data_IF_589888423555
#
_entry.id   IF_589888423555
#
_cell.length_a   1.000
_cell.length_b   1.000
_cell.length_c   1.000
_cell.angle_alpha   90.00
_cell.angle_beta   90.00
_cell.angle_gamma   90.00
#
_symmetry.space_group_name_H-M   'P 1'
#
loop_
_entity.id
_entity.type
_entity.pdbx_description
1 polymer ?
#
# COMPACT_ATOMS: atom_id res chain seq x y z
N UNK A 1 -8.87 -16.70 3.03
CA UNK A 1 -7.68 -16.49 2.39
C UNK A 1 -7.23 -16.91 1.05
N UNK A 2 -7.94 -18.19 1.22
CA UNK A 2 -7.69 -18.88 -0.59
C UNK A 2 -8.17 -17.15 -1.78
N UNK A 3 -9.20 -17.12 -1.86
CA UNK A 3 -9.99 -15.77 -2.58
C UNK A 3 -9.28 -14.96 -2.75
N UNK A 4 -8.50 -14.68 -1.96
CA UNK A 4 -7.19 -13.30 -2.19
C UNK A 4 -6.46 -13.98 -3.27
N UNK A 5 -5.77 -15.06 -2.56
CA UNK A 5 -4.34 -16.08 -3.37
C UNK A 5 -4.89 -15.95 -4.91
N UNK A 6 -6.05 -16.81 -5.34
CA UNK A 6 -6.66 -16.88 -6.52
C UNK A 6 -6.87 -15.52 -7.47
N UNK A 7 -7.52 -14.13 -6.50
CA UNK A 7 -7.52 -13.29 -7.41
C UNK A 7 -6.11 -12.76 -8.21
N UNK A 8 -4.71 -12.43 -7.09
CA UNK A 8 -4.28 -12.32 -7.28
C UNK A 8 -3.04 -13.68 -8.88
N UNK A 9 -3.48 -14.69 -8.61
CA UNK A 9 -2.86 -15.99 -9.12
C UNK A 9 -3.56 -15.25 -10.48
N UNK A 10 -5.12 -15.00 -10.75
CA UNK A 10 -5.79 -14.41 -11.67
C UNK A 10 -4.82 -13.00 -12.44
N UNK A 11 -4.13 -12.45 -11.48
CA UNK A 11 -3.87 -11.13 -12.03
C UNK A 11 -4.44 -9.74 -12.23
N UNK A 12 -6.24 -10.13 -11.52
CA UNK A 12 -7.18 -9.42 -11.73
C UNK A 12 -6.87 -8.05 -11.08
N UNK A 13 -6.48 -7.40 -11.49
CA UNK A 13 -6.85 -5.67 -11.01
C UNK A 13 -7.74 -5.26 -10.00
N UNK A 14 -7.99 -5.76 -8.81
CA UNK A 14 -8.78 -5.39 -8.26
C UNK A 14 -8.45 -4.45 -7.06
N UNK A 15 -9.17 -3.66 -6.29
CA UNK A 15 -8.80 -2.80 -4.93
C UNK A 15 -9.67 -3.03 -4.39
N UNK A 16 -9.57 -3.52 -3.27
CA UNK A 16 -9.90 -3.95 -1.94
C UNK A 16 -9.51 -2.17 -0.74
N UNK A 17 -10.50 -2.12 -0.27
CA UNK A 17 -10.35 -1.28 0.70
C UNK A 17 -10.85 -1.86 1.94
N UNK A 18 -9.56 -2.12 2.79
CA UNK A 18 -9.63 -2.66 4.15
C UNK A 18 -9.85 -2.09 5.40
N UNK A 19 -10.75 -1.93 6.41
CA UNK A 19 -10.81 -0.92 7.71
C UNK A 19 -10.32 -2.19 8.84
N UNK A 20 -9.22 -2.00 8.91
CA UNK A 20 -7.91 -2.78 9.64
C UNK A 20 -8.70 -2.90 11.25
N UNK A 21 -9.17 -4.13 11.72
CA UNK A 21 -8.97 -4.46 13.15
C UNK A 21 -8.96 -5.31 13.89
N UNK A 22 -8.96 -5.14 15.10
CA UNK A 22 -8.15 -6.84 16.27
C UNK A 22 -9.54 -8.03 15.10
N UNK A 23 -9.30 -9.38 14.89
CA UNK A 23 -9.77 -10.11 14.89
C UNK A 23 -10.45 -10.66 16.10
N UNK A 24 -11.58 -11.22 15.53
CA UNK A 24 -12.41 -12.58 16.95
C UNK A 24 -11.53 -13.32 17.35
N UNK A 25 -11.89 -14.15 18.10
CA UNK A 25 -12.73 -13.56 19.52
C UNK A 25 -11.05 -13.34 20.38
N UNK A 26 -11.67 -11.91 21.50
CA UNK A 26 -12.54 -11.53 21.89
C UNK A 26 -13.06 -10.52 20.16
N UNK A 27 -14.05 -9.84 19.81
CA UNK A 27 -14.33 -8.80 18.88
C UNK A 27 -13.57 -7.99 19.35
N UNK A 28 -13.19 -6.72 18.96
CA UNK A 28 -13.05 -5.16 18.90
C UNK A 28 -12.84 -4.54 17.93
N UNK A 29 -13.49 -3.28 18.04
CA UNK A 29 -13.93 -2.06 17.34
C UNK A 29 -12.24 -1.13 17.06
N UNK A 30 -11.40 -1.83 17.70
CA UNK A 30 -9.95 -0.85 17.66
C UNK A 30 -9.31 -1.54 16.92
N UNK A 31 -8.48 -0.79 16.27
CA UNK A 31 -6.95 -0.76 14.97
C UNK A 31 -6.46 -2.24 15.35
N UNK A 32 -6.46 -3.06 14.60
CA UNK A 32 -5.27 -3.78 14.63
C UNK A 32 -4.70 -4.61 13.81
N UNK A 33 -3.45 -4.40 12.57
CA UNK A 33 -3.23 -4.83 11.51
C UNK A 33 -2.85 -6.43 11.64
N UNK A 34 -3.93 -6.95 12.22
CA UNK A 34 -3.59 -8.63 11.76
C UNK A 34 -4.20 -8.97 10.90
N UNK A 35 -5.55 -8.77 10.35
CA UNK A 35 -6.00 -8.93 9.53
C UNK A 35 -5.42 -8.44 7.81
N UNK A 36 -4.80 -7.46 8.12
CA UNK A 36 -4.21 -7.20 6.30
C UNK A 36 -2.77 -7.62 6.25
N UNK A 37 -1.96 -8.26 7.77
CA UNK A 37 -0.91 -8.50 7.51
C UNK A 37 -0.78 -10.70 7.93
N UNK A 38 -2.04 -11.39 7.76
CA UNK A 38 -2.38 -12.45 7.40
C UNK A 38 -2.73 -12.34 6.23
N UNK A 39 -3.16 -11.00 5.51
CA UNK A 39 -3.05 -11.21 3.51
C UNK A 39 -1.63 -10.78 3.11
N UNK A 40 -0.53 -10.44 3.68
CA UNK A 40 0.52 -9.86 3.14
C UNK A 40 1.36 -11.07 2.23
N UNK A 41 1.12 -11.86 2.01
CA UNK A 41 1.97 -13.13 1.19
C UNK A 41 0.63 -13.75 0.06
N UNK A 42 -0.65 -13.12 0.00
CA UNK A 42 -1.68 -13.18 -1.12
C UNK A 42 -1.21 -12.82 -2.36
N UNK A 43 -0.10 -11.74 -2.62
CA UNK A 43 0.33 -11.19 -3.87
C UNK A 43 -0.61 -9.92 -4.17
N UNK A 44 -1.15 -9.82 -3.03
CA UNK A 44 -1.71 -8.24 -3.10
C UNK A 44 -0.71 -6.92 -2.91
N UNK A 45 -0.70 -5.94 -3.78
CA UNK A 45 0.08 -4.95 -3.39
C UNK A 45 -0.58 -4.53 -1.89
N UNK A 46 -0.28 -3.73 -0.94
CA UNK A 46 -0.73 -3.43 0.22
C UNK A 46 -0.39 -1.52 0.31
N UNK A 47 -1.32 -0.84 0.45
CA UNK A 47 -0.78 0.43 0.83
C UNK A 47 -1.67 1.14 2.40
N UNK A 48 -0.88 1.35 3.17
CA UNK A 48 -1.10 1.64 4.22
C UNK A 48 -1.74 3.12 4.30
N UNK A 49 -2.85 3.72 4.94
CA UNK A 49 -3.32 5.28 5.14
C UNK A 49 -2.83 5.88 6.52
N UNK A 50 -2.80 7.25 6.89
CA UNK A 50 -2.67 7.45 8.12
C UNK A 50 -3.53 8.57 8.01
N UNK A 51 -4.44 9.33 6.72
CA UNK A 51 -5.11 10.15 7.15
C UNK A 51 -6.47 9.90 5.82
N UNK A 52 -7.39 10.22 6.33
CA UNK A 52 -9.08 10.36 5.41
C UNK A 52 -8.29 10.73 3.76
N UNK A 53 -7.62 11.89 4.02
CA UNK A 53 -6.83 12.13 2.84
C UNK A 53 -6.04 11.33 1.88
N UNK A 54 -5.76 10.45 2.79
CA UNK A 54 -4.68 9.48 2.09
C UNK A 54 -5.23 8.51 1.48
N UNK A 55 -6.72 7.86 1.99
CA UNK A 55 -7.77 7.05 1.61
C UNK A 55 -7.81 7.48 0.20
N UNK A 56 -8.33 8.63 0.09
CA UNK A 56 -8.85 8.53 -1.44
C UNK A 56 -7.61 8.66 -2.25
N UNK A 57 -6.24 9.24 -1.92
CA UNK A 57 -5.18 9.59 -2.54
C UNK A 57 -4.86 8.20 -2.86
N UNK A 58 -5.04 7.02 -2.11
CA UNK A 58 -3.92 5.75 -1.91
C UNK A 58 -5.02 5.04 -2.89
N UNK A 59 -6.68 5.14 -2.65
CA UNK A 59 -7.52 4.50 -3.39
C UNK A 59 -7.57 4.44 -5.27
N UNK A 60 -7.09 6.28 -5.39
CA UNK A 60 -6.84 6.47 -6.65
C UNK A 60 -5.88 5.87 -7.49
N UNK A 61 -4.38 6.38 -6.70
CA UNK A 61 -2.83 5.06 -6.93
C UNK A 61 -2.77 4.10 -6.95
N UNK A 62 -3.83 3.26 -5.89
CA UNK A 62 -4.08 1.67 -6.25
C UNK A 62 -4.97 1.38 -7.21
N UNK A 63 -5.93 1.63 -7.89
CA UNK A 63 -6.27 1.69 -9.11
C UNK A 63 -5.58 2.16 -10.37
N UNK A 64 -5.19 3.06 -10.98
CA UNK A 64 -3.88 2.99 -12.03
C UNK A 64 -2.44 2.45 -11.59
N UNK A 65 -2.04 2.02 -10.82
CA UNK A 65 -0.97 1.08 -10.54
C UNK A 65 -1.53 -0.53 -10.68
N UNK A 66 -2.66 -0.72 -10.29
CA UNK A 66 -2.98 -2.14 -10.56
C UNK A 66 -3.24 -2.64 -11.62
N UNK A 67 -3.56 -1.35 -12.73
CA UNK A 67 -4.44 -1.70 -13.92
C UNK A 67 -3.23 -1.29 -14.92
N UNK A 68 -1.84 -1.24 -14.43
CA UNK A 68 -0.89 -1.10 -15.40
C UNK A 68 -0.70 -2.40 -15.76
N UNK A 69 0.11 -1.98 -17.01
CA UNK A 69 0.24 -3.73 -17.74
C UNK A 69 1.08 -4.30 -17.28
N UNK A 70 2.25 -3.45 -16.60
CA UNK A 70 3.74 -4.31 -16.47
C UNK A 70 3.49 -4.94 -14.68
N UNK A 71 2.32 -4.60 -13.98
CA UNK A 71 1.77 -5.14 -12.75
C UNK A 71 0.44 -5.93 -12.58
N UNK A 72 -0.31 -5.79 -13.39
CA UNK A 72 -1.76 -6.34 -13.34
C UNK A 72 -1.60 -7.17 -11.95
N UNK A 73 -1.99 -6.57 -10.82
CA UNK A 73 -2.37 -7.32 -9.28
C UNK A 73 -3.22 -6.46 -8.50
N UNK A 74 -3.89 -6.92 -8.18
CA UNK A 74 -5.00 -6.50 -7.06
C UNK A 74 -4.45 -5.74 -5.86
N UNK A 75 -4.88 -4.66 -5.36
CA UNK A 75 -4.27 -3.91 -4.24
C UNK A 75 -5.17 -3.76 -3.05
N UNK A 76 -4.58 -3.68 -1.79
CA UNK A 76 -5.32 -3.16 -0.78
C UNK A 76 -4.68 -2.03 -0.25
N UNK A 77 -6.02 -1.68 -0.10
CA UNK A 77 -6.42 -0.31 0.62
C UNK A 77 -6.32 -0.09 1.85
N UNK A 78 -5.45 0.12 3.09
CA UNK A 78 -5.91 -0.04 4.39
C UNK A 78 -6.05 1.06 5.04
N UNK A 79 -6.90 1.08 5.78
CA UNK A 79 -6.84 2.12 6.83
C UNK A 79 -7.85 1.51 8.05
N UNK A 80 -7.01 2.43 9.21
CA UNK A 80 -7.43 1.75 10.33
C UNK A 80 -9.01 1.80 10.72
N UNK A 81 -9.41 1.08 11.35
CA UNK A 81 -11.30 0.79 11.87
C UNK A 81 -10.85 2.00 12.88
N UNK A 82 -11.88 2.62 13.30
CA UNK A 82 -12.57 3.45 13.77
C UNK A 82 -11.58 4.45 14.11
N UNK A 83 -10.47 4.90 13.89
CA UNK A 83 -9.72 5.82 13.63
C UNK A 83 -9.66 7.01 12.65
N UNK A 84 -9.46 6.34 11.11
CA UNK A 84 -10.11 6.77 10.18
C UNK A 84 -11.33 6.29 9.45
N UNK A 85 -12.13 5.10 9.55
CA UNK A 85 -13.26 4.77 9.37
C UNK A 85 -14.74 5.57 10.17
N UNK A 86 -14.30 6.17 10.64
CA UNK A 86 -15.39 6.77 11.78
C UNK A 86 -15.10 8.35 11.89
N UNK A 87 -13.95 8.64 11.66
CA UNK A 87 -13.63 10.23 12.24
C UNK A 87 -13.68 10.84 10.69
N UNK A 88 -14.60 12.30 10.82
CA UNK A 88 -14.67 12.65 9.66
C UNK A 88 -13.71 13.79 9.64
N UNK A 89 -13.24 13.96 8.27
CA UNK A 89 -12.12 15.19 7.98
C UNK A 89 -12.36 15.50 6.53
N UNK A 90 -11.68 17.07 6.19
CA UNK A 90 -12.10 17.36 5.53
C UNK A 90 -11.23 16.69 3.96
N UNK A 91 -11.70 16.40 3.31
CA UNK A 91 -10.35 16.17 1.90
C UNK A 91 -10.57 16.77 0.99
N UNK A 92 -9.88 17.25 0.01
CA UNK A 92 -9.89 17.28 -1.22
C UNK A 92 -10.14 16.87 -2.29
N UNK A 93 -10.98 16.60 -3.17
CA UNK A 93 -11.65 16.34 -4.35
C UNK A 93 -10.82 16.61 -5.09
N UNK A 94 -10.07 15.91 -6.24
CA UNK A 94 -9.23 16.10 -7.56
C UNK A 94 -10.61 16.49 -8.65
N UNK A 95 -10.40 17.46 -9.16
CA UNK A 95 -10.97 17.82 -10.48
C UNK A 95 -11.39 16.35 -11.21
N UNK A 96 -12.59 16.08 -11.98
CA UNK A 96 -12.81 15.11 -12.51
C UNK A 96 -12.39 14.59 -13.85
N UNK A 97 -11.88 16.16 -14.56
CA UNK A 97 -10.56 16.16 -16.09
C UNK A 97 -9.78 15.61 -15.16
N UNK A 98 -8.97 15.85 -13.97
CA UNK A 98 -7.12 15.43 -13.74
C UNK A 98 -7.91 14.15 -13.68
N UNK A 99 -8.77 14.02 -12.94
CA UNK A 99 -8.50 12.56 -12.77
C UNK A 99 -9.37 11.41 -14.22
N UNK A 100 -9.56 11.86 -14.77
CA UNK A 100 -9.68 11.54 -16.20
C UNK A 100 -9.03 11.23 -17.28
N UNK A 101 -7.66 11.80 -16.59
CA UNK A 101 -6.57 11.86 -17.57
C UNK A 101 -5.15 10.65 -16.92
N UNK A 102 -5.31 10.85 -15.51
CA UNK A 102 -4.72 10.09 -14.32
C UNK A 102 -5.52 8.77 -14.35
N UNK A 103 -6.28 7.97 -14.56
CA UNK A 103 -7.08 7.11 -14.28
C UNK A 103 -7.26 6.96 -15.98
N UNK A 104 -7.21 6.52 -16.84
CA UNK A 104 -7.79 5.92 -17.84
C UNK A 104 -8.80 4.81 -18.14
N UNK A 105 -9.58 4.63 -19.30
CA UNK A 105 -10.58 4.13 -19.37
C UNK A 105 -9.27 2.38 -19.33
N UNK A 106 -9.89 1.28 -18.44
CA UNK A 106 -9.46 0.11 -18.25
C UNK A 106 -9.10 -0.55 -19.35
N UNK A 107 -8.25 -1.19 -20.02
CA UNK A 107 -8.04 -1.96 -21.16
C UNK A 107 -7.39 -3.42 -20.47
N UNK A 108 -8.45 -4.14 -20.81
CA UNK A 108 -8.36 -5.73 -20.23
C UNK A 108 -7.40 -6.42 -21.83
N UNK A 109 -7.45 -5.86 -22.03
CA UNK A 109 -6.15 -6.46 -23.55
C UNK A 109 -7.01 -8.25 -23.71
N UNK A 110 -6.13 -9.05 -23.70
CA UNK A 110 -6.71 -10.40 -24.06
C UNK A 110 -7.38 -11.63 -22.34
N UNK A 111 -7.62 -10.48 -21.55
CA UNK A 111 -8.32 -10.63 -20.16
C UNK A 111 -10.20 -10.78 -20.42
N UNK A 112 -10.35 -10.05 -21.42
CA UNK A 112 -11.59 -10.57 -21.73
C UNK A 112 -11.81 -11.85 -21.78
N UNK A 113 -12.99 -12.44 -21.69
CA UNK A 113 -13.91 -13.98 -21.84
C UNK A 113 -14.76 -13.44 -23.33
N UNK A 114 -14.41 -13.41 -24.16
CA UNK A 114 -15.23 -13.42 -25.30
C UNK A 114 -15.70 -14.51 -26.45
N UNK A 115 -16.45 -15.15 -26.49
CA UNK A 115 -16.72 -16.66 -27.73
C UNK A 115 -16.08 -16.30 -28.91
N UNK A 116 -15.57 -15.04 -29.28
CA UNK A 116 -15.13 -14.47 -30.94
C UNK A 116 -13.47 -14.47 -30.74
N UNK A 117 -12.61 -14.27 -29.01
CA UNK A 117 -11.37 -14.60 -28.87
C UNK A 117 -11.51 -15.22 -27.74
N UNK A 118 -11.52 -16.16 -27.43
CA UNK A 118 -11.88 -17.30 -26.33
C UNK A 118 -10.37 -17.22 -25.72
N UNK A 119 -10.02 -17.04 -24.38
CA UNK A 119 -9.04 -17.54 -23.43
C UNK A 119 -9.34 -18.35 -22.09
N UNK A 120 -8.30 -18.95 -21.72
CA UNK A 120 -8.15 -19.71 -20.94
C UNK A 120 -7.37 -18.45 -19.20
N UNK A 121 -8.00 -18.45 -18.11
CA UNK A 121 -7.66 -17.76 -16.98
C UNK A 121 -7.59 -18.50 -16.56
N UNK A 122 -6.63 -18.93 -14.84
CA UNK A 122 -6.52 -19.61 -13.68
C UNK A 122 -6.92 -20.72 -13.97
N UNK A 123 -5.83 -21.56 -14.87
CA UNK A 123 -5.97 -22.97 -15.24
C UNK A 123 -5.91 -24.05 -13.95
N UNK A 124 -5.85 -24.69 -13.83
CA UNK A 124 -5.54 -25.87 -13.10
C UNK A 124 -4.26 -26.57 -13.02
N UNK A 125 -3.29 -26.69 -12.48
CA UNK A 125 -1.80 -26.93 -12.45
C UNK A 125 -1.52 -28.38 -12.11
N UNK A 126 -1.42 -29.77 -12.52
CA UNK A 126 -1.48 -30.49 -11.66
C UNK A 126 0.24 -30.73 -11.47
N UNK A 127 1.28 -30.59 -11.08
CA UNK A 127 2.44 -30.23 -10.78
C UNK A 127 3.47 -28.92 -10.41
N UNK A 128 4.35 -29.45 -9.68
CA UNK A 128 4.91 -28.41 -8.96
C UNK A 128 5.39 -27.41 -9.76
N UNK A 129 6.10 -27.80 -11.35
CA UNK A 129 6.92 -26.78 -11.69
C UNK A 129 5.92 -25.52 -12.18
N UNK A 130 5.01 -25.76 -12.93
CA UNK A 130 4.44 -24.67 -13.65
C UNK A 130 3.56 -24.19 -12.50
N UNK A 131 3.33 -24.45 -11.33
CA UNK A 131 2.35 -23.88 -10.47
C UNK A 131 3.93 -22.88 -9.85
N UNK A 132 5.04 -23.30 -9.85
CA UNK A 132 6.05 -22.70 -8.99
C UNK A 132 6.60 -21.11 -10.21
N UNK A 133 6.26 -21.73 -11.36
CA UNK A 133 6.29 -20.71 -12.34
C UNK A 133 4.87 -19.41 -12.37
N UNK A 134 3.71 -20.09 -11.97
CA UNK A 134 2.92 -18.95 -12.30
C UNK A 134 3.32 -17.91 -10.54
N UNK A 135 3.76 -18.72 -9.58
CA UNK A 135 4.05 -17.72 -8.30
C UNK A 135 5.07 -16.88 -8.76
N UNK A 136 6.02 -17.32 -9.56
CA UNK A 136 7.65 -16.72 -9.47
C UNK A 136 7.19 -15.54 -11.03
N UNK A 137 6.07 -15.87 -11.43
CA UNK A 137 5.41 -14.58 -12.35
C UNK A 137 4.68 -13.30 -11.44
N UNK A 138 4.00 -14.00 -10.61
CA UNK A 138 3.58 -12.92 -9.50
C UNK A 138 3.95 -12.14 -8.89
N UNK A 139 5.40 -13.08 -8.12
CA UNK A 139 6.49 -12.55 -7.76
C UNK A 139 7.22 -11.34 -8.53
N UNK A 140 7.32 -11.13 -9.55
CA UNK A 140 8.04 -10.22 -10.86
C UNK A 140 7.14 -9.28 -10.43
N UNK A 141 6.74 -9.22 -10.96
CA UNK A 141 5.14 -8.11 -10.79
C UNK A 141 4.72 -8.00 -9.68
N UNK A 142 5.10 -8.00 -9.05
CA UNK A 142 5.22 -7.57 -7.76
C UNK A 142 6.28 -6.47 -7.24
N UNK A 143 7.66 -6.84 -7.82
CA UNK A 143 9.07 -6.41 -7.94
C UNK A 143 9.09 -5.52 -8.86
N UNK A 144 7.85 -5.22 -9.96
CA UNK A 144 8.03 -4.23 -10.90
C UNK A 144 6.98 -3.25 -10.00
N UNK A 145 6.27 -3.27 -9.81
CA UNK A 145 5.37 -2.12 -8.78
C UNK A 145 6.12 -1.53 -8.01
N UNK A 146 7.28 -1.62 -7.61
CA UNK A 146 7.72 -0.52 -6.82
C UNK A 146 8.37 0.31 -7.65
N UNK A 147 8.54 0.18 -9.11
CA UNK A 147 8.95 0.88 -9.93
C UNK A 147 8.55 2.01 -10.45
N UNK A 148 6.84 1.25 -10.71
CA UNK A 148 5.71 1.59 -11.40
C UNK A 148 4.87 2.79 -10.30
N UNK A 149 5.02 2.43 -8.88
CA UNK A 149 4.62 2.89 -7.96
C UNK A 149 4.89 4.57 -7.74
N UNK A 150 6.74 4.72 -8.17
CA UNK A 150 7.20 5.72 -7.89
C UNK A 150 6.50 6.94 -8.99
N UNK A 151 6.71 5.99 -10.29
CA UNK A 151 6.16 6.98 -11.79
C UNK A 151 4.97 7.44 -11.19
N UNK A 152 4.00 6.45 -10.73
CA UNK A 152 2.54 6.83 -10.55
C UNK A 152 2.22 7.99 -9.24
N UNK A 153 3.05 7.64 -8.33
CA UNK A 153 2.96 8.91 -7.27
C UNK A 153 3.25 10.55 -7.58
N UNK A 154 4.77 10.25 -8.50
CA UNK A 154 5.08 11.42 -8.89
C UNK A 154 4.22 12.03 -10.33
N UNK A 155 3.51 11.13 -10.93
CA UNK A 155 2.27 11.69 -11.83
C UNK A 155 1.05 12.58 -10.69
N UNK A 156 0.63 11.45 -9.69
CA UNK A 156 -0.21 12.10 -8.88
C UNK A 156 -0.35 13.05 -8.30
N UNK A 157 1.17 13.26 -7.84
CA UNK A 157 1.62 14.62 -7.05
C UNK A 157 1.65 15.68 -8.56
N UNK A 158 2.25 15.43 -9.25
CA UNK A 158 2.23 16.51 -10.67
C UNK A 158 0.10 16.97 -10.78
N UNK A 159 -0.13 16.29 -10.77
CA UNK A 159 -1.83 16.36 -10.90
C UNK A 159 -2.63 16.98 -9.64
N UNK A 160 -2.03 16.92 -8.20
CA UNK A 160 -2.84 17.31 -7.23
C UNK A 160 -1.89 18.32 -6.13
N UNK A 161 -0.42 18.09 -6.47
CA UNK A 161 0.10 18.59 -5.67
C UNK A 161 0.36 17.74 -4.39
N UNK A 162 0.01 16.76 -4.06
CA UNK A 162 -0.30 15.79 -3.14
C UNK A 162 0.87 14.83 -3.59
N UNK A 163 2.06 15.13 -2.45
CA UNK A 163 2.93 14.12 -2.57
C UNK A 163 2.64 12.45 -1.63
N UNK A 164 2.53 11.04 -2.34
CA UNK A 164 2.45 9.87 -1.96
C UNK A 164 3.68 8.99 -1.78
N UNK A 165 4.70 9.57 -1.53
CA UNK A 165 5.90 8.59 -1.94
C UNK A 165 5.88 7.09 -1.06
N UNK A 166 6.34 6.25 -1.76
CA UNK A 166 5.99 4.66 -1.29
C UNK A 166 6.77 4.74 0.14
N UNK A 167 7.90 5.62 0.71
CA UNK A 167 8.05 5.56 2.08
C UNK A 167 8.68 6.87 2.51
N UNK A 168 7.45 7.43 3.32
CA UNK A 168 7.54 9.08 4.05
C UNK A 168 8.70 9.38 4.75
N UNK A 169 9.93 10.30 5.01
CA UNK A 169 11.03 10.38 6.15
C UNK A 169 10.10 11.59 6.21
N UNK A 170 9.92 11.77 7.88
CA UNK A 170 9.97 12.79 8.75
C UNK A 170 11.07 13.93 9.59
N UNK A 171 11.60 14.77 9.33
CA UNK A 171 12.81 15.03 10.29
C UNK A 171 13.50 14.06 10.45
N UNK A 172 14.18 13.46 9.46
CA UNK A 172 14.75 12.20 9.35
C UNK A 172 16.53 12.80 9.14
N UNK A 173 16.55 13.89 8.86
CA UNK A 173 18.12 14.44 7.94
C UNK A 173 18.96 14.38 8.98
N UNK A 174 18.43 15.19 10.29
CA UNK A 174 19.71 15.15 11.56
C UNK A 174 19.33 14.40 12.66
N UNK A 175 18.01 13.66 12.39
CA UNK A 175 17.79 12.44 13.53
C UNK A 175 19.04 11.28 13.65
N UNK A 176 19.29 11.17 14.87
CA UNK A 176 20.13 10.31 15.43
C UNK A 176 19.63 8.64 15.24
N UNK A 177 17.90 8.89 15.81
CA UNK A 177 17.17 7.69 15.86
C UNK A 177 16.00 8.01 15.33
N UNK A 178 15.09 6.96 14.92
CA UNK A 178 13.87 7.42 14.21
C UNK A 178 12.69 6.30 14.55
N UNK A 179 11.52 6.46 14.99
CA UNK A 179 10.85 5.69 14.74
C UNK A 179 10.37 5.05 13.59
N UNK A 180 9.80 3.69 13.39
CA UNK A 180 8.85 3.35 12.39
C UNK A 180 7.53 3.07 12.43
N UNK A 181 7.06 3.40 11.76
CA UNK A 181 5.22 3.22 12.01
C UNK A 181 4.70 2.76 10.92
N UNK A 182 3.61 2.27 11.02
CA UNK A 182 2.26 2.33 9.76
C UNK A 182 1.52 3.07 10.43
N UNK A 183 0.29 3.33 9.01
CA UNK A 183 -1.45 3.54 9.62
C UNK A 183 -1.07 4.82 10.38
N UNK A 184 -3.00 4.79 11.03
CA UNK A 184 -3.28 6.17 11.77
C UNK A 184 -1.86 6.80 12.49
N UNK A 185 -2.06 5.99 13.54
CA UNK A 185 -0.86 6.65 14.53
C UNK A 185 0.59 7.11 14.30
N UNK A 186 1.11 7.02 13.24
CA UNK A 186 2.05 7.76 12.61
C UNK A 186 2.18 9.05 12.41
N UNK A 187 0.90 9.62 12.28
CA UNK A 187 -0.13 11.15 12.32
C UNK A 187 0.29 11.58 14.30
N UNK A 188 0.36 10.57 14.63
CA UNK A 188 0.55 11.39 16.55
C UNK A 188 2.05 10.58 16.66
N UNK A 189 2.72 9.96 16.23
CA UNK A 189 4.19 9.68 15.96
C UNK A 189 4.95 11.04 15.58
N UNK A 190 4.28 12.10 14.70
CA UNK A 190 4.71 13.22 13.79
C UNK A 190 4.96 14.12 14.72
N UNK A 191 3.38 14.24 15.83
CA UNK A 191 3.71 15.43 17.20
C UNK A 191 4.32 14.86 18.14
N UNK A 192 4.81 13.46 18.42
CA UNK A 192 5.42 13.00 19.55
C UNK A 192 7.60 13.38 19.16
N UNK A 193 7.36 13.41 17.38
CA UNK A 193 8.71 13.94 17.31
C UNK A 193 8.81 15.56 17.28
N UNK A 194 8.14 16.24 17.24
CA UNK A 194 7.98 17.60 17.75
C UNK A 194 8.49 17.94 18.81
N UNK A 195 7.57 17.20 19.47
CA UNK A 195 7.74 17.42 21.01
C UNK A 195 9.52 16.80 21.53
N UNK A 196 9.30 16.00 21.18
CA UNK A 196 11.01 15.05 21.55
C UNK A 196 12.03 16.11 21.17
N UNK A 197 11.79 16.70 20.14
CA UNK A 197 13.10 17.72 19.65
C UNK A 197 12.74 19.11 20.02
N UNK A 198 11.87 19.67 20.60
CA UNK A 198 11.67 20.90 21.51
C UNK A 198 12.52 20.30 22.79
N UNK A 199 12.90 19.27 23.30
CA UNK A 199 13.60 18.74 24.35
C UNK A 199 14.83 18.63 24.12
N UNK A 200 15.75 18.89 22.97
CA UNK A 200 16.57 18.68 22.09
C UNK A 200 17.23 17.52 21.80
N UNK A 201 16.21 16.20 21.75
CA UNK A 201 16.09 14.81 21.17
C UNK A 201 15.99 14.96 19.67
N UNK A 202 17.23 14.29 18.85
CA UNK A 202 16.97 14.45 17.67
C UNK A 202 16.67 13.05 16.79
N UNK A 203 14.90 13.19 17.04
CA UNK A 203 14.42 12.14 16.84
C UNK A 203 13.69 12.34 15.10
N UNK A 204 13.26 11.40 14.44
CA UNK A 204 12.21 11.68 13.23
C UNK A 204 11.79 10.47 13.53
N UNK A 205 10.71 10.24 11.84
CA UNK A 205 10.12 9.23 11.99
C UNK A 205 9.95 8.69 10.21
N UNK A 206 10.25 7.52 10.13
CA UNK A 206 10.08 6.75 8.22
C UNK A 206 8.65 6.32 8.87
N UNK A 207 7.90 6.55 8.01
CA UNK A 207 6.29 5.53 7.51
C UNK A 207 6.68 5.32 6.05
N UNK A 208 6.34 4.01 6.25
CA UNK A 208 6.43 3.03 4.67
C UNK A 208 4.93 3.12 4.59
N UNK A 209 4.59 3.59 3.54
CA UNK A 209 2.91 3.79 2.61
C UNK A 209 2.68 2.78 2.02
N UNK A 210 3.72 2.07 1.16
CA UNK A 210 3.66 0.75 0.22
C UNK A 210 4.42 -0.06 1.34
N UNK A 211 3.57 -1.41 1.52
CA UNK A 211 3.68 -1.93 2.55
C UNK A 211 4.15 -3.00 1.67
N UNK A 212 3.56 -3.80 0.82
CA UNK A 212 3.67 -4.90 -0.23
C UNK A 212 3.50 -4.85 -1.60
N UNK A 213 4.47 -4.10 -2.27
CA UNK A 213 6.07 -5.07 -2.23
C UNK A 213 6.67 -4.36 -1.02
N UNK A 214 7.99 -4.59 -0.36
CA UNK A 214 8.30 -4.18 0.48
C UNK A 214 9.25 -3.40 -0.09
N UNK A 215 9.37 -2.16 0.21
CA UNK A 215 10.35 -0.97 -0.37
C UNK A 215 11.69 -0.94 0.37
N UNK A 216 12.16 -2.18 0.50
CA UNK A 216 13.72 -2.15 1.28
C UNK A 216 14.76 -1.78 1.05
N UNK A 217 14.86 -1.14 -0.40
CA UNK A 217 15.98 -0.34 -0.34
C UNK A 217 15.43 1.57 0.26
N UNK A 218 14.25 1.63 0.11
CA UNK A 218 14.07 2.99 0.39
C UNK A 218 14.47 3.18 1.95
N UNK A 219 13.60 2.15 2.44
CA UNK A 219 14.12 1.76 4.05
C UNK A 219 15.12 2.04 4.63
N UNK A 220 16.06 1.39 3.86
CA UNK A 220 17.72 0.59 4.22
C UNK A 220 18.18 2.54 4.29
N UNK A 221 17.91 3.14 3.25
CA UNK A 221 18.64 4.09 2.86
C UNK A 221 17.72 5.50 3.75
N UNK A 222 16.54 5.38 4.45
CA UNK A 222 16.20 6.29 4.86
C UNK A 222 16.65 5.92 6.60
N UNK A 223 17.08 4.72 7.30
CA UNK A 223 17.91 4.13 8.32
C UNK A 223 19.27 4.07 8.23
N UNK A 224 19.90 4.40 7.05
CA UNK A 224 21.40 4.39 7.22
C UNK A 224 21.89 5.66 7.84
N UNK A 225 22.68 5.16 8.61
CA UNK A 225 23.62 5.80 9.56
C UNK A 225 22.91 6.11 10.90
N UNK A 226 21.55 5.94 11.23
CA UNK A 226 20.98 6.29 12.43
C UNK A 226 21.65 4.92 13.35
N UNK A 227 21.40 5.58 14.72
CA UNK A 227 21.97 4.97 16.02
C UNK A 227 21.00 3.87 16.51
N UNK A 228 20.29 4.52 16.70
CA UNK A 228 18.62 3.82 17.30
C UNK A 228 17.25 3.78 15.98
N UNK A 229 16.42 2.78 16.49
CA UNK A 229 15.64 2.15 15.36
C UNK A 229 14.61 1.76 16.61
N UNK A 230 13.05 2.72 16.43
CA UNK A 230 12.04 1.63 17.03
C UNK A 230 10.54 1.22 16.33
N UNK A 231 10.59 0.39 16.10
CA UNK A 231 9.61 0.01 15.55
C UNK A 231 9.01 -0.26 16.21
N UNK A 232 7.39 0.21 15.87
CA UNK A 232 6.04 0.03 16.49
C UNK A 232 4.92 -0.07 15.43
N UNK A 233 4.43 -1.22 15.95
CA UNK A 233 3.43 -2.14 15.51
C UNK A 233 2.35 -2.10 16.01
N UNK A 234 0.99 -2.42 15.63
CA UNK A 234 -0.28 -2.89 15.68
C UNK A 234 -0.95 -3.59 15.73
N UNK A 235 0.29 -4.79 15.70
CA UNK A 235 -0.05 -6.24 15.48
C UNK A 235 0.56 -7.20 15.87
N UNK A 236 0.30 -8.35 16.94
CA UNK A 236 0.42 -9.20 17.65
C UNK A 236 0.67 -10.20 17.23
#
# INVERSE_FOLDING_TARGET
MEMLYTVAGWRAPFVLINVSRGLSAPITLEPDHNDVMAARDSGFLQLHCATCQEVLDSTLIAYRLAEDARVRLPAIVNQDGFYLSFTREPVEIPEPETMASFLPPFDPENMQFRASAPVSQAVAVLGGVPYSYFRYETHLASLQALEVYDEVAAEFEQNTGRANPAVECYRTEDADSVFVMLGAFATKARQAVDQLRETGWPIGLVRPRLFRPFPEEKIREALKGKQGVAVIDQNI
#
